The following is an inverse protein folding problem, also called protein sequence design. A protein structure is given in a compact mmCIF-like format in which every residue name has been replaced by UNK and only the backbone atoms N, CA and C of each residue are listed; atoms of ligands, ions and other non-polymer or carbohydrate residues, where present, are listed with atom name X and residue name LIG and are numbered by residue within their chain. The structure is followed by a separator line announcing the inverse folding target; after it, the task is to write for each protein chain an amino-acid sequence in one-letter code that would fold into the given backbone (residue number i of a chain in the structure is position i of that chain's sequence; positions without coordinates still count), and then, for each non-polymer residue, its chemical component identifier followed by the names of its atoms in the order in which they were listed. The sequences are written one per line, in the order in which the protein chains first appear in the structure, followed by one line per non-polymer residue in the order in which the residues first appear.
data_IF_132880571893
#
_entry.id   IF_132880571893
#
_cell.length_a   1.000
_cell.length_b   1.000
_cell.length_c   1.000
_cell.angle_alpha   90.00
_cell.angle_beta   90.00
_cell.angle_gamma   90.00
#
_symmetry.space_group_name_H-M   'P 1'
#
loop_
_entity.id
_entity.type
_entity.pdbx_description
1 polymer ?
#
# COMPACT_ATOMS: atom_id res chain seq x y z
N UNK A 1 -10.49 31.14 14.57
CA UNK A 1 -10.11 29.74 15.04
C UNK A 1 -11.77 29.66 14.99
N UNK A 2 -12.00 28.46 14.00
CA UNK A 2 -13.44 28.23 13.21
C UNK A 2 -13.64 26.80 13.75
N UNK A 3 -14.76 26.65 14.61
CA UNK A 3 -15.40 25.77 14.89
C UNK A 3 -16.00 24.58 13.85
N UNK A 4 -15.89 23.37 14.19
CA UNK A 4 -16.26 22.14 13.29
C UNK A 4 -17.96 22.29 13.33
N UNK A 5 -18.51 21.87 12.03
CA UNK A 5 -19.87 21.69 12.32
C UNK A 5 -20.78 20.39 12.30
N UNK A 6 -20.25 19.66 13.88
CA UNK A 6 -20.68 18.66 14.07
C UNK A 6 -20.99 18.43 15.62
N UNK A 7 -21.73 18.05 16.24
CA UNK A 7 -22.00 17.90 17.61
C UNK A 7 -21.48 16.18 18.10
N UNK A 8 -20.08 16.52 18.82
CA UNK A 8 -19.98 14.91 19.65
C UNK A 8 -20.97 14.78 20.73
N UNK A 9 -21.47 13.40 20.33
CA UNK A 9 -22.58 12.58 21.12
C UNK A 9 -22.09 12.65 22.59
N UNK A 10 -22.21 13.56 23.81
CA UNK A 10 -22.44 13.36 25.13
C UNK A 10 -23.20 12.13 25.75
N UNK A 11 -22.07 11.26 26.11
CA UNK A 11 -22.31 9.99 27.14
C UNK A 11 -23.23 10.43 28.31
N UNK A 12 -24.88 10.79 28.37
CA UNK A 12 -25.40 10.54 29.61
C UNK A 12 -26.98 10.61 28.78
N UNK A 13 -27.25 9.44 29.13
CA UNK A 13 -29.03 8.82 29.16
C UNK A 13 -29.20 7.92 28.66
N UNK A 14 -28.71 7.10 29.00
CA UNK A 14 -29.48 5.45 28.94
C UNK A 14 -30.45 5.46 30.30
N UNK A 15 -31.78 5.80 29.64
CA UNK A 15 -32.54 6.19 31.23
C UNK A 15 -34.00 6.24 30.64
N UNK A 16 -34.33 6.81 29.37
CA UNK A 16 -35.65 6.73 29.12
C UNK A 16 -35.78 6.30 27.76
N UNK A 17 -36.16 5.06 27.53
CA UNK A 17 -36.70 3.95 26.32
C UNK A 17 -37.15 2.99 26.93
N UNK A 18 -37.79 2.87 28.07
CA UNK A 18 -38.49 1.81 28.73
C UNK A 18 -39.49 2.41 28.95
N UNK A 19 -40.90 2.03 27.48
CA UNK A 19 -41.92 2.53 27.59
C UNK A 19 -43.00 1.12 28.21
N UNK A 20 -44.11 1.48 29.31
CA UNK A 20 -44.77 0.40 30.05
C UNK A 20 -45.71 0.31 28.91
N UNK A 21 -45.56 -1.43 28.21
CA UNK A 21 -46.62 -2.17 27.55
C UNK A 21 -46.60 -3.26 28.10
N UNK A 22 -47.87 -3.86 28.55
CA UNK A 22 -48.38 -4.67 29.39
C UNK A 22 -47.92 -6.25 28.37
N UNK A 23 -48.39 -7.31 29.04
CA UNK A 23 -48.05 -8.24 28.27
C UNK A 23 -49.58 -8.99 27.59
N UNK A 24 -49.90 -9.36 26.38
CA UNK A 24 -51.43 -10.08 26.29
C UNK A 24 -50.81 -11.54 26.68
N UNK A 25 -51.73 -12.35 27.31
CA UNK A 25 -51.84 -13.34 27.47
C UNK A 25 -52.25 -14.72 26.95
N UNK A 26 -51.82 -16.18 27.03
CA UNK A 26 -52.12 -17.03 26.51
C UNK A 26 -51.87 -17.14 24.78
N UNK A 27 -51.04 -18.42 24.97
CA UNK A 27 -51.15 -19.89 24.22
C UNK A 27 -50.41 -20.18 22.95
N UNK A 28 -49.45 -20.62 22.84
CA UNK A 28 -48.76 -21.93 21.94
C UNK A 28 -47.73 -22.62 22.54
N UNK A 29 -47.67 -23.92 23.24
CA UNK A 29 -47.08 -24.81 23.18
C UNK A 29 -47.71 -26.15 22.42
N UNK A 30 -47.18 -25.51 20.94
CA UNK A 30 -47.13 -26.84 19.82
C UNK A 30 -45.64 -27.19 20.27
N UNK A 31 -45.20 -28.43 19.96
CA UNK A 31 -44.16 -28.99 19.92
C UNK A 31 -43.28 -28.54 18.35
N UNK A 32 -42.47 -27.36 18.07
CA UNK A 32 -41.52 -27.41 17.11
C UNK A 32 -41.46 -29.21 15.92
N UNK A 33 -42.02 -28.88 14.97
CA UNK A 33 -41.95 -30.42 14.51
C UNK A 33 -40.85 -30.36 14.05
N UNK A 34 -40.03 -31.28 13.68
CA UNK A 34 -38.49 -31.76 13.49
C UNK A 34 -38.39 -31.01 12.02
N UNK A 35 -37.65 -30.74 12.25
CA UNK A 35 -36.95 -29.79 11.01
C UNK A 35 -36.74 -31.03 9.77
N UNK A 36 -37.43 -31.12 8.72
CA UNK A 36 -37.13 -31.77 7.80
C UNK A 36 -35.46 -32.01 7.71
N UNK A 37 -34.49 -33.06 7.37
CA UNK A 37 -33.26 -33.07 7.34
C UNK A 37 -32.99 -32.31 6.20
N UNK A 38 -32.83 -30.97 5.64
CA UNK A 38 -32.83 -30.33 4.44
C UNK A 38 -31.29 -31.05 3.65
N UNK A 39 -31.80 -31.41 2.08
CA UNK A 39 -31.43 -32.30 1.33
C UNK A 39 -30.38 -31.26 1.14
N UNK A 40 -28.55 -31.75 1.07
CA UNK A 40 -27.65 -31.19 1.23
C UNK A 40 -27.20 -30.34 -0.35
N UNK A 41 -28.05 -29.59 -1.05
CA UNK A 41 -28.31 -29.39 -2.30
C UNK A 41 -27.13 -27.56 -2.08
N UNK A 42 -26.65 -27.33 -3.05
CA UNK A 42 -26.56 -26.02 -3.38
C UNK A 42 -27.07 -25.31 -3.50
N UNK A 43 -27.02 -23.92 -2.57
CA UNK A 43 -28.39 -22.51 -2.78
C UNK A 43 -27.95 -22.08 -4.23
N UNK A 44 -29.05 -21.99 -4.86
CA UNK A 44 -28.82 -21.35 -6.29
C UNK A 44 -28.77 -19.96 -6.58
N UNK A 45 -28.42 -19.22 -7.37
CA UNK A 45 -28.09 -17.99 -7.81
C UNK A 45 -29.57 -16.75 -7.11
N UNK A 46 -30.70 -17.18 -7.84
CA UNK A 46 -31.57 -16.18 -7.52
C UNK A 46 -32.52 -16.45 -5.82
N UNK A 47 -32.15 -17.84 -4.98
CA UNK A 47 -32.35 -18.11 -3.78
C UNK A 47 -31.28 -17.32 -2.95
N UNK A 48 -30.16 -16.54 -3.68
CA UNK A 48 -29.69 -15.73 -2.56
C UNK A 48 -30.08 -14.44 -2.41
N UNK A 49 -29.71 -13.65 -1.08
CA UNK A 49 -30.44 -12.26 -0.80
C UNK A 49 -30.10 -11.37 -2.09
N UNK A 50 -30.90 -10.45 -1.85
CA UNK A 50 -30.68 -9.36 -2.90
C UNK A 50 -29.56 -8.50 -3.21
N UNK A 51 -28.84 -7.97 -1.83
CA UNK A 51 -27.89 -7.30 -1.77
C UNK A 51 -26.67 -8.18 -2.33
N UNK A 52 -26.62 -9.53 -2.47
CA UNK A 52 -25.27 -10.34 -2.54
C UNK A 52 -25.55 -10.65 -4.62
N UNK A 53 -26.19 -10.09 -4.90
CA UNK A 53 -26.45 -10.34 -6.70
C UNK A 53 -25.22 -9.42 -7.17
N UNK A 54 -25.36 -8.11 -6.58
CA UNK A 54 -24.54 -7.32 -7.39
C UNK A 54 -23.00 -7.31 -7.32
N UNK A 55 -22.95 -8.17 -6.07
CA UNK A 55 -21.59 -8.63 -5.32
C UNK A 55 -20.88 -9.78 -6.30
N UNK A 56 -21.70 -10.72 -6.45
CA UNK A 56 -21.68 -12.37 -7.33
C UNK A 56 -21.90 -11.77 -8.58
N UNK A 57 -22.42 -10.80 -9.27
CA UNK A 57 -21.92 -10.69 -10.56
C UNK A 57 -20.74 -9.74 -10.53
N UNK A 58 -20.39 -8.40 -10.00
CA UNK A 58 -19.25 -7.93 -10.42
C UNK A 58 -18.37 -8.58 -10.24
N UNK A 59 -17.69 -9.31 -9.25
CA UNK A 59 -16.96 -10.33 -8.64
C UNK A 59 -16.85 -11.32 -10.01
N UNK A 60 -17.37 -12.23 -9.91
CA UNK A 60 -17.65 -13.28 -10.84
C UNK A 60 -17.36 -13.21 -11.97
N UNK A 61 -18.07 -12.21 -12.73
CA UNK A 61 -18.79 -12.22 -14.11
C UNK A 61 -17.94 -10.95 -14.64
N UNK A 62 -17.10 -11.17 -15.92
CA UNK A 62 -16.09 -10.06 -16.37
C UNK A 62 -17.66 -9.00 -16.64
N UNK A 63 -17.42 -7.51 -17.36
CA UNK A 63 -18.03 -6.90 -18.99
C UNK A 63 -18.68 -7.72 -19.84
N UNK A 64 -17.32 -7.90 -20.28
CA UNK A 64 -17.58 -9.12 -21.85
C UNK A 64 -18.22 -10.15 -21.57
N UNK A 65 -18.50 -10.87 -20.85
CA UNK A 65 -19.38 -11.72 -20.83
C UNK A 65 -20.75 -11.25 -20.77
N UNK A 66 -20.93 -10.61 -19.61
CA UNK A 66 -22.19 -9.28 -19.57
C UNK A 66 -22.73 -8.69 -20.01
N UNK A 67 -21.47 -8.45 -21.24
CA UNK A 67 -22.03 -7.75 -22.84
C UNK A 67 -22.95 -9.10 -23.48
N UNK A 68 -22.38 -10.41 -23.38
CA UNK A 68 -22.99 -11.17 -24.24
C UNK A 68 -23.96 -11.96 -24.11
N UNK A 69 -24.77 -11.79 -22.61
CA UNK A 69 -25.81 -12.52 -22.27
C UNK A 69 -26.69 -11.66 -22.05
N UNK A 70 -26.56 -10.38 -21.20
CA UNK A 70 -27.50 -9.60 -20.90
C UNK A 70 -28.37 -9.24 -22.76
N UNK A 71 -27.91 -8.99 -23.00
CA UNK A 71 -28.55 -8.61 -24.74
C UNK A 71 -29.55 -9.80 -24.42
N UNK A 72 -29.82 -11.16 -24.34
CA UNK A 72 -30.11 -12.29 -24.86
C UNK A 72 -31.51 -12.14 -24.43
N UNK A 73 -31.40 -11.75 -23.06
CA UNK A 73 -32.81 -11.40 -21.84
C UNK A 73 -33.45 -9.92 -21.74
N UNK A 74 -33.09 -9.44 -22.23
CA UNK A 74 -33.27 -7.72 -22.19
C UNK A 74 -33.28 -7.54 -23.74
N UNK A 75 -33.75 -5.93 -23.66
CA UNK A 75 -33.83 -4.89 -24.79
C UNK A 75 -32.64 -4.15 -25.00
N UNK A 76 -31.56 -4.22 -24.63
CA UNK A 76 -30.59 -3.59 -24.29
C UNK A 76 -29.68 -3.82 -25.67
N UNK A 77 -29.20 -2.64 -26.07
CA UNK A 77 -28.17 -2.55 -27.03
C UNK A 77 -26.36 -3.16 -26.62
N UNK A 78 -25.82 -4.67 -26.75
CA UNK A 78 -24.68 -4.53 -26.81
C UNK A 78 -23.69 -3.63 -26.84
N UNK A 79 -23.84 -3.12 -28.06
CA UNK A 79 -22.61 -2.26 -27.93
C UNK A 79 -23.17 -0.83 -27.56
N UNK A 80 -23.93 -0.39 -27.24
CA UNK A 80 -24.29 1.37 -27.17
C UNK A 80 -25.02 1.40 -25.28
N UNK A 81 -25.30 0.30 -24.75
CA UNK A 81 -25.16 0.22 -23.48
C UNK A 81 -24.26 0.64 -22.34
N UNK A 82 -24.24 1.63 -21.45
CA UNK A 82 -23.22 1.55 -20.74
C UNK A 82 -23.16 0.00 -19.59
N UNK A 83 -21.37 0.08 -19.33
CA UNK A 83 -21.13 -1.16 -18.22
C UNK A 83 -22.01 -0.92 -17.19
N UNK A 84 -22.86 -0.10 -16.76
CA UNK A 84 -23.58 0.17 -15.63
C UNK A 84 -24.56 -0.12 -15.93
N UNK A 85 -25.74 0.27 -16.57
CA UNK A 85 -26.86 -0.50 -17.70
C UNK A 85 -26.33 -2.04 -17.25
N UNK A 86 -25.59 -2.78 -18.21
CA UNK A 86 -25.55 -3.56 -18.73
C UNK A 86 -25.49 -4.85 -17.04
N UNK A 87 -24.49 -4.09 -16.29
CA UNK A 87 -24.94 -4.82 -14.90
C UNK A 87 -25.84 -4.57 -14.12
N UNK A 88 -26.50 -3.65 -14.20
CA UNK A 88 -27.97 -3.29 -13.13
C UNK A 88 -28.87 -4.43 -13.86
N UNK A 89 -28.72 -4.73 -14.84
CA UNK A 89 -30.00 -5.41 -15.72
C UNK A 89 -29.80 -7.02 -15.54
N UNK A 90 -28.02 -7.73 -15.43
CA UNK A 90 -27.30 -8.01 -15.22
C UNK A 90 -27.92 -9.00 -13.08
N UNK A 91 -27.59 -7.98 -12.38
CA UNK A 91 -28.31 -8.08 -10.97
C UNK A 91 -30.11 -8.09 -11.06
N UNK A 92 -30.60 -7.18 -12.01
CA UNK A 92 -31.87 -7.18 -11.97
C UNK A 92 -32.61 -9.00 -12.19
N UNK A 93 -32.12 -9.30 -13.49
CA UNK A 93 -32.01 -10.89 -13.68
C UNK A 93 -31.86 -12.02 -13.00
N UNK A 94 -30.51 -11.63 -12.22
CA UNK A 94 -30.19 -12.56 -10.95
C UNK A 94 -31.26 -12.55 -9.93
N UNK A 95 -31.76 -11.95 -9.75
CA UNK A 95 -32.88 -11.52 -8.42
C UNK A 95 -34.45 -12.28 -9.02
N UNK A 96 -34.60 -11.64 -10.13
CA UNK A 96 -36.07 -11.94 -10.72
C UNK A 96 -36.15 -13.84 -10.63
N UNK A 97 -35.21 -14.32 -10.67
CA UNK A 97 -35.36 -15.43 -11.31
C UNK A 97 -35.55 -15.71 -12.80
N UNK A 98 -35.89 -17.01 -13.21
CA UNK A 98 -36.43 -17.13 -14.60
C UNK A 98 -35.21 -17.49 -15.66
N UNK A 99 -35.42 -17.40 -16.95
CA UNK A 99 -34.20 -17.91 -17.76
C UNK A 99 -32.97 -17.18 -18.01
N UNK A 100 -33.02 -15.91 -17.73
CA UNK A 100 -31.74 -15.26 -17.58
C UNK A 100 -30.89 -15.60 -16.35
N UNK A 101 -31.52 -15.56 -15.20
CA UNK A 101 -30.96 -16.54 -14.32
C UNK A 101 -30.40 -17.48 -14.41
N UNK A 102 -30.95 -18.59 -14.70
CA UNK A 102 -30.65 -19.74 -14.74
C UNK A 102 -29.25 -19.64 -15.66
N UNK A 103 -29.20 -19.01 -17.14
CA UNK A 103 -28.06 -18.65 -17.80
C UNK A 103 -27.11 -18.14 -17.12
N UNK A 104 -27.21 -17.41 -16.21
CA UNK A 104 -26.08 -17.04 -15.08
C UNK A 104 -25.75 -18.28 -14.21
N UNK A 105 -26.19 -18.63 -13.79
CA UNK A 105 -26.14 -20.44 -13.00
C UNK A 105 -25.07 -20.94 -13.76
N UNK A 106 -25.74 -21.42 -14.80
CA UNK A 106 -25.21 -22.11 -15.74
C UNK A 106 -23.49 -21.43 -16.58
N UNK A 107 -23.24 -20.30 -16.69
CA UNK A 107 -22.19 -19.97 -16.80
C UNK A 107 -21.18 -20.01 -16.01
N UNK A 108 -21.52 -20.16 -14.68
CA UNK A 108 -20.53 -19.67 -13.27
C UNK A 108 -20.27 -20.98 -13.05
N UNK A 109 -21.07 -21.87 -13.21
CA UNK A 109 -21.42 -23.44 -12.52
C UNK A 109 -19.95 -23.84 -13.69
N UNK A 110 -20.30 -23.49 -14.83
CA UNK A 110 -19.49 -24.36 -15.95
C UNK A 110 -17.89 -23.65 -15.68
N UNK A 111 -17.60 -22.21 -15.46
CA UNK A 111 -16.81 -21.52 -15.36
C UNK A 111 -16.00 -22.19 -14.48
N UNK A 112 -16.61 -22.17 -12.97
CA UNK A 112 -15.57 -23.26 -11.78
C UNK A 112 -15.92 -24.05 -11.63
N UNK A 113 -16.14 -25.15 -12.27
CA UNK A 113 -16.68 -26.78 -11.99
C UNK A 113 -15.57 -27.36 -11.34
N UNK A 114 -14.24 -26.90 -11.64
CA UNK A 114 -13.12 -27.32 -10.64
C UNK A 114 -13.28 -26.45 -9.06
N UNK A 115 -13.27 -25.60 -8.82
CA UNK A 115 -13.57 -25.29 -7.66
C UNK A 115 -14.38 -25.10 -6.99
N UNK A 116 -15.66 -25.59 -7.65
CA UNK A 116 -17.03 -26.22 -7.36
C UNK A 116 -16.79 -27.61 -6.84
N UNK A 117 -15.93 -28.24 -7.28
CA UNK A 117 -15.86 -29.99 -6.97
C UNK A 117 -14.79 -29.58 -5.94
N UNK A 118 -13.68 -29.20 -5.91
CA UNK A 118 -12.99 -29.05 -4.58
C UNK A 118 -14.05 -28.37 -3.17
N UNK A 119 -14.54 -27.71 -3.15
CA UNK A 119 -15.28 -26.50 -2.37
C UNK A 119 -16.53 -27.90 -1.39
N UNK A 120 -16.91 -28.55 -2.39
CA UNK A 120 -17.90 -30.24 -2.45
C UNK A 120 -17.46 -30.97 -1.31
N UNK A 121 -15.74 -31.00 -1.18
CA UNK A 121 -15.67 -32.08 -0.09
C UNK A 121 -16.10 -31.34 1.14
N UNK A 122 -15.74 -30.05 1.50
CA UNK A 122 -15.94 -29.41 2.66
C UNK A 122 -17.79 -30.40 3.14
N UNK A 123 -18.05 -30.62 4.32
CA UNK A 123 -18.96 -31.09 5.05
C UNK A 123 -19.35 -30.48 6.45
N UNK A 124 -18.86 -29.38 6.77
CA UNK A 124 -19.12 -28.04 7.94
C UNK A 124 -18.71 -26.59 7.16
N UNK A 125 -19.47 -25.81 7.70
CA UNK A 125 -19.11 -24.33 7.60
C UNK A 125 -17.42 -23.91 8.13
N UNK A 126 -16.74 -24.60 8.79
CA UNK A 126 -15.70 -24.03 8.93
C UNK A 126 -14.33 -24.76 7.81
N UNK A 127 -14.88 -25.90 7.60
CA UNK A 127 -13.73 -26.33 6.65
C UNK A 127 -14.16 -25.49 4.80
N UNK A 128 -15.48 -24.77 4.93
CA UNK A 128 -16.04 -23.87 3.82
C UNK A 128 -15.17 -22.79 4.11
N UNK A 129 -14.84 -21.79 5.31
CA UNK A 129 -14.46 -21.13 5.53
C UNK A 129 -12.62 -21.18 5.37
N UNK A 130 -12.59 -22.07 6.05
CA UNK A 130 -10.80 -22.43 5.80
C UNK A 130 -10.69 -22.60 3.75
N UNK A 131 -11.25 -23.43 3.12
CA UNK A 131 -10.86 -23.06 1.76
C UNK A 131 -11.49 -21.41 1.24
N UNK A 132 -12.10 -20.91 2.16
CA UNK A 132 -12.16 -19.49 1.41
C UNK A 132 -10.94 -18.71 1.96
N UNK A 133 -10.50 -18.54 3.07
CA UNK A 133 -8.86 -18.05 3.70
C UNK A 133 -8.12 -18.54 2.82
N UNK A 134 -8.04 -19.48 2.49
CA UNK A 134 -6.77 -20.34 1.25
C UNK A 134 -6.69 -19.79 0.10
N UNK A 135 -8.33 -19.57 -0.82
CA UNK A 135 -8.69 -18.70 -2.04
C UNK A 135 -8.15 -17.24 -1.81
N UNK A 136 -8.35 -16.77 -0.73
CA UNK A 136 -7.85 -14.52 -0.49
C UNK A 136 -6.14 -14.86 -0.33
N UNK A 137 -5.57 -15.64 0.67
CA UNK A 137 -4.52 -16.09 0.01
C UNK A 137 -3.43 -16.10 -1.07
N UNK A 138 -4.38 -16.79 -2.10
CA UNK A 138 -3.68 -17.38 -3.25
C UNK A 138 -4.34 -16.38 -4.30
N UNK A 139 -5.12 -15.72 -4.02
CA UNK A 139 -5.66 -14.45 -4.96
C UNK A 139 -6.73 -15.08 -5.95
N UNK A 140 -6.84 -16.29 -6.06
CA UNK A 140 -8.14 -17.24 -5.94
C UNK A 140 -9.43 -16.31 -6.05
N UNK A 141 -10.03 -15.59 -5.79
CA UNK A 141 -11.10 -14.73 -5.38
C UNK A 141 -12.19 -15.32 -6.13
N UNK A 142 -12.67 -14.90 -7.26
CA UNK A 142 -13.94 -15.21 -8.15
C UNK A 142 -14.42 -16.59 -8.22
N UNK A 143 -13.55 -17.54 -8.19
CA UNK A 143 -14.28 -18.85 -7.93
C UNK A 143 -14.22 -19.56 -6.78
N UNK A 144 -13.67 -18.94 -5.84
CA UNK A 144 -13.88 -19.37 -4.33
C UNK A 144 -14.72 -18.91 -3.63
N UNK A 145 -15.51 -17.41 -4.21
CA UNK A 145 -16.83 -16.53 -3.85
C UNK A 145 -17.80 -17.11 -4.50
N UNK A 146 -17.71 -17.76 -5.61
CA UNK A 146 -19.21 -18.04 -6.14
C UNK A 146 -19.32 -19.39 -5.01
N UNK A 147 -18.21 -20.45 -4.96
CA UNK A 147 -18.11 -21.61 -4.24
C UNK A 147 -18.93 -21.18 -2.92
N UNK A 148 -18.10 -20.14 -1.45
CA UNK A 148 -18.87 -19.90 -0.92
C UNK A 148 -20.51 -19.27 -0.67
N UNK A 149 -20.60 -18.74 -1.52
CA UNK A 149 -22.34 -17.73 -2.27
C UNK A 149 -22.78 -19.67 -2.12
N UNK A 150 -22.93 -20.46 -3.12
CA UNK A 150 -23.54 -21.57 -3.27
C UNK A 150 -23.53 -22.86 -2.14
N UNK A 151 -22.24 -23.14 -1.55
CA UNK A 151 -22.55 -24.15 -0.83
C UNK A 151 -23.51 -24.25 0.19
N UNK A 152 -23.88 -25.23 0.42
CA UNK A 152 -24.75 -25.91 1.57
C UNK A 152 -24.86 -25.99 2.94
N UNK A 153 -23.27 -26.06 3.41
CA UNK A 153 -22.88 -25.83 4.52
C UNK A 153 -22.69 -24.19 4.80
N UNK A 154 -22.30 -23.47 3.91
CA UNK A 154 -22.28 -21.92 4.04
C UNK A 154 -23.28 -21.36 4.53
N UNK A 155 -23.39 -21.20 6.08
CA UNK A 155 -24.10 -20.44 6.58
C UNK A 155 -24.20 -18.58 6.43
N UNK A 156 -25.04 -18.64 6.85
CA UNK A 156 -25.03 -16.59 6.27
C UNK A 156 -24.23 -15.98 7.18
N UNK A 157 -23.45 -16.54 8.34
CA UNK A 157 -21.92 -16.01 8.86
C UNK A 157 -20.90 -16.41 7.75
N UNK A 158 -20.53 -17.21 7.04
CA UNK A 158 -19.71 -17.38 5.97
C UNK A 158 -19.55 -16.40 4.79
N UNK A 159 -21.07 -16.62 4.74
CA UNK A 159 -21.32 -15.59 3.51
C UNK A 159 -21.30 -14.00 3.60
N UNK A 160 -21.30 -13.90 5.09
CA UNK A 160 -20.79 -12.44 5.01
C UNK A 160 -19.80 -11.65 5.34
N UNK A 161 -18.98 -13.32 5.76
CA UNK A 161 -17.61 -12.68 5.84
C UNK A 161 -16.47 -12.30 4.68
N UNK A 162 -17.27 -13.54 3.74
CA UNK A 162 -16.62 -13.55 2.17
C UNK A 162 -17.36 -12.33 1.81
N UNK A 163 -18.09 -11.90 1.63
CA UNK A 163 -19.10 -10.50 1.06
C UNK A 163 -18.26 -9.58 1.43
N UNK A 164 -17.97 -9.39 2.73
CA UNK A 164 -17.48 -8.30 3.45
C UNK A 164 -16.13 -8.03 3.18
N UNK A 165 -15.33 -9.00 2.66
CA UNK A 165 -13.57 -9.37 1.90
C UNK A 165 -13.61 -8.84 0.89
N UNK A 166 -14.70 -9.38 -0.02
CA UNK A 166 -14.54 -9.12 -1.43
C UNK A 166 -15.39 -7.70 -1.65
N UNK A 167 -16.03 -6.98 -1.08
CA UNK A 167 -16.35 -5.65 -0.67
C UNK A 167 -15.11 -4.83 -0.48
N UNK A 168 -14.42 -4.81 0.82
CA UNK A 168 -13.07 -4.52 1.21
C UNK A 168 -12.09 -4.30 -0.10
N UNK A 169 -11.54 -5.97 -0.53
CA UNK A 169 -11.21 -5.66 -2.04
C UNK A 169 -11.56 -4.45 -2.76
N UNK A 170 -13.12 -4.66 -3.32
CA UNK A 170 -13.40 -4.01 -4.46
C UNK A 170 -13.31 -2.36 -3.78
N UNK A 171 -13.23 -1.66 -2.91
CA UNK A 171 -12.88 -0.24 -2.20
C UNK A 171 -11.48 -0.07 -2.44
N UNK A 172 -10.47 -1.29 -1.94
CA UNK A 172 -9.05 -1.07 -2.26
C UNK A 172 -8.96 -0.92 -3.44
N UNK A 173 -8.70 -2.15 -4.09
CA UNK A 173 -8.38 -1.78 -5.97
C UNK A 173 -8.93 -0.67 -6.62
N UNK A 174 -10.50 -0.60 -6.34
CA UNK A 174 -11.00 0.93 -6.41
C UNK A 174 -9.88 2.55 -6.34
N UNK A 175 -9.61 2.41 -5.18
CA UNK A 175 -8.69 3.65 -4.78
C UNK A 175 -7.29 3.68 -4.99
N UNK A 176 -6.59 2.30 -5.35
CA UNK A 176 -5.39 2.27 -5.84
C UNK A 176 -5.05 2.87 -7.43
N UNK A 177 -5.92 1.75 -8.16
CA UNK A 177 -6.45 2.07 -9.38
C UNK A 177 -6.76 3.40 -9.82
N UNK A 178 -7.86 4.47 -8.84
CA UNK A 178 -7.48 5.89 -9.09
C UNK A 178 -6.05 7.12 -9.06
N UNK A 179 -5.65 6.13 -7.94
CA UNK A 179 -4.10 6.60 -7.92
C UNK A 179 -3.25 6.43 -9.09
N UNK A 180 -3.50 5.27 -9.40
CA UNK A 180 -2.58 4.58 -10.54
C UNK A 180 -2.98 5.84 -12.15
N UNK A 181 -4.11 5.86 -12.39
CA UNK A 181 -4.99 6.37 -13.45
C UNK A 181 -4.29 7.80 -13.40
N UNK A 182 -4.11 8.13 -12.08
CA UNK A 182 -3.61 9.75 -11.60
C UNK A 182 -2.39 9.78 -12.19
N UNK A 183 -1.68 8.57 -11.46
CA UNK A 183 -0.18 8.89 -12.26
C UNK A 183 -0.25 8.82 -13.52
N UNK A 184 -0.52 8.15 -14.22
CA UNK A 184 -0.62 7.87 -15.56
C UNK A 184 -0.77 8.71 -16.35
N UNK A 185 -2.01 9.84 -16.08
CA UNK A 185 -2.23 10.80 -16.65
C UNK A 185 -1.00 11.84 -16.98
N UNK A 186 -0.37 11.88 -15.32
CA UNK A 186 0.52 12.99 -15.06
C UNK A 186 1.74 12.61 -15.71
N UNK A 187 2.44 11.19 -15.97
CA UNK A 187 3.13 10.55 -16.86
C UNK A 187 3.22 10.93 -18.41
N UNK A 188 2.00 10.57 -18.70
CA UNK A 188 1.58 11.20 -20.03
C UNK A 188 1.57 12.82 -20.49
N UNK A 189 1.50 13.18 -19.78
CA UNK A 189 1.72 14.87 -19.48
C UNK A 189 2.89 15.67 -19.45
N UNK A 190 3.78 14.61 -18.80
CA UNK A 190 5.20 15.07 -18.32
C UNK A 190 6.17 14.46 -19.52
N UNK A 191 4.99 13.17 -19.96
CA UNK A 191 6.23 12.70 -21.38
C UNK A 191 6.05 13.25 -22.23
N UNK A 192 4.82 14.15 -22.92
CA UNK A 192 4.45 15.32 -24.22
C UNK A 192 4.85 16.68 -23.79
N UNK A 193 5.16 16.61 -22.99
CA UNK A 193 5.98 18.31 -21.92
C UNK A 193 7.47 17.59 -22.37
N UNK A 194 8.54 16.25 -22.45
CA UNK A 194 9.21 16.02 -22.41
C UNK A 194 9.88 16.12 -24.05
N UNK A 195 9.14 15.14 -24.72
CA UNK A 195 9.05 15.57 -26.70
C UNK A 195 8.85 16.53 -26.95
N UNK A 196 8.16 17.64 -26.41
CA UNK A 196 8.14 18.94 -27.26
C UNK A 196 9.20 19.69 -27.11
N UNK A 197 9.71 19.48 -25.77
CA UNK A 197 10.93 19.58 -25.80
C UNK A 197 12.35 19.63 -26.07
N UNK A 198 12.31 18.32 -26.27
CA UNK A 198 13.36 17.51 -27.03
C UNK A 198 13.14 18.10 -28.52
N UNK A 199 12.07 17.61 -29.16
CA UNK A 199 11.86 18.62 -30.71
C UNK A 199 12.20 20.09 -31.10
N UNK A 200 12.16 20.77 -30.15
CA UNK A 200 13.13 22.48 -29.70
C UNK A 200 14.20 22.34 -29.83
N UNK A 201 14.81 21.61 -28.73
CA UNK A 201 16.06 21.42 -28.84
C UNK A 201 16.66 21.06 -30.32
N UNK A 202 16.04 20.15 -30.87
CA UNK A 202 16.93 19.61 -32.12
C UNK A 202 16.74 20.58 -33.03
N UNK A 203 15.70 21.41 -33.62
CA UNK A 203 15.06 22.31 -34.31
C UNK A 203 16.21 23.15 -33.97
N UNK A 204 16.72 23.85 -33.02
CA UNK A 204 17.77 24.60 -32.46
C UNK A 204 18.91 24.68 -32.77
N UNK A 205 19.45 23.15 -32.44
CA UNK A 205 20.77 22.59 -32.80
C UNK A 205 20.60 22.44 -34.42
N UNK A 206 19.81 21.78 -35.48
CA UNK A 206 20.20 21.91 -36.27
C UNK A 206 20.22 23.13 -37.02
N UNK A 207 19.71 24.31 -36.62
CA UNK A 207 19.10 25.66 -37.14
C UNK A 207 20.93 26.34 -36.44
N UNK A 208 21.55 26.07 -35.59
CA UNK A 208 22.68 26.35 -35.28
C UNK A 208 23.99 25.49 -35.85
N UNK A 209 23.96 24.55 -36.63
CA UNK A 209 24.90 23.37 -37.65
C UNK A 209 24.80 23.93 -38.85
N UNK A 210 23.78 24.39 -38.82
CA UNK A 210 22.98 25.35 -40.67
C UNK A 210 24.28 26.43 -40.60
N UNK A 211 24.02 27.33 -39.85
CA UNK A 211 24.18 28.37 -39.56
C UNK A 211 26.37 28.36 -39.59
N UNK A 212 26.59 27.35 -38.28
CA UNK A 212 27.77 27.17 -38.58
C UNK A 212 28.50 27.08 -39.61
N UNK A 213 27.88 25.74 -40.61
CA UNK A 213 28.09 25.37 -42.07
C UNK A 213 28.42 26.33 -42.98
N UNK A 214 27.56 27.30 -42.65
CA UNK A 214 27.23 28.81 -43.86
C UNK A 214 28.36 29.71 -43.57
N UNK A 215 29.14 29.96 -42.04
CA UNK A 215 29.84 31.14 -41.67
C UNK A 215 31.19 30.12 -41.90
N UNK A 216 31.27 28.55 -41.74
CA UNK A 216 32.84 28.16 -42.35
C UNK A 216 32.99 28.15 -43.80
N UNK A 217 31.60 28.05 -44.64
CA UNK A 217 32.21 28.25 -46.29
C UNK A 217 32.58 29.78 -46.11
N UNK A 218 31.45 30.49 -45.66
CA UNK A 218 31.81 31.86 -46.09
C UNK A 218 33.33 32.76 -45.91
N UNK A 219 34.06 31.63 -44.41
CA UNK A 219 35.45 32.10 -44.35
C UNK A 219 36.18 31.03 -45.43
N UNK A 220 35.70 29.80 -45.76
CA UNK A 220 36.95 28.87 -46.19
C UNK A 220 36.68 29.58 -48.14
N UNK A 221 36.22 30.33 -48.83
CA UNK A 221 35.93 30.09 -49.98
C UNK A 221 37.03 31.15 -50.30
N UNK A 222 37.04 32.58 -49.79
CA UNK A 222 38.13 33.47 -49.83
C UNK A 222 39.25 32.94 -49.65
N UNK A 223 39.69 32.19 -48.82
CA UNK A 223 40.97 31.73 -48.28
C UNK A 223 41.34 31.06 -49.43
N UNK A 224 40.73 29.38 -50.05
CA UNK A 224 40.55 28.73 -50.90
C UNK A 224 41.13 29.59 -52.23
N UNK A 225 40.08 30.76 -52.42
CA UNK A 225 40.61 31.50 -53.78
C UNK A 225 42.07 32.56 -53.59
N UNK A 226 42.38 32.78 -52.15
CA UNK A 226 43.34 33.52 -51.72
C UNK A 226 44.31 32.70 -52.24
N UNK A 227 44.83 31.40 -51.74
CA UNK A 227 45.66 30.15 -51.89
C UNK A 227 45.58 29.46 -52.99
N UNK A 228 44.83 30.33 -54.11
CA UNK A 228 44.94 29.01 -55.19
C UNK A 228 45.36 30.24 -55.94
N UNK A 229 45.54 31.40 -55.89
CA UNK A 229 45.91 32.65 -56.72
C UNK A 229 47.33 32.31 -56.06
N UNK A 230 47.61 32.95 -54.93
CA UNK A 230 49.22 32.86 -54.50
C UNK A 230 49.98 31.19 -55.47
N UNK A 231 49.09 30.64 -55.73
CA UNK A 231 50.06 29.48 -55.88
C UNK A 231 50.05 29.21 -57.63
N UNK A 232 49.10 30.45 -58.74
CA UNK A 232 49.54 30.39 -59.36
C UNK A 232 50.94 31.32 -59.75
N UNK A 233 50.42 32.30 -59.40
CA UNK A 233 51.54 33.47 -58.95
C UNK A 233 53.16 33.13 -58.33
N UNK A 234 53.64 32.04 -57.79
CA UNK A 234 54.89 31.70 -57.88
C UNK A 234 55.61 31.69 -59.33
N UNK A 235 56.00 32.78 -59.62
CA UNK A 235 57.25 33.34 -60.14
C UNK A 235 58.65 33.97 -58.96
N UNK A 236 60.16 33.91 -59.19
CA UNK A 236 60.33 34.54 -58.31
C UNK A 236 60.39 36.19 -58.80
N UNK A 237 59.88 36.83 -57.91
CA UNK A 237 60.91 38.14 -57.29
C UNK A 237 60.48 38.59 -55.94
N UNK A 238 61.83 39.40 -55.64
CA UNK A 238 62.38 39.92 -54.80
C UNK A 238 61.50 40.08 -53.81
N UNK A 239 62.19 39.69 -52.58
CA UNK A 239 60.82 39.02 -51.16
C UNK A 239 60.99 39.87 -49.59
N UNK A 240 61.71 40.66 -49.34
CA UNK A 240 62.11 41.80 -48.52
C UNK A 240 60.88 42.28 -47.92
N UNK A 241 60.12 43.31 -48.53
CA UNK A 241 58.90 43.95 -47.74
C UNK A 241 57.39 43.23 -47.94
N UNK A 242 57.40 42.32 -49.23
CA UNK A 242 56.37 42.21 -49.24
C UNK A 242 55.93 40.60 -48.57
N UNK A 243 57.04 40.03 -47.85
CA UNK A 243 57.12 39.14 -47.45
C UNK A 243 56.78 39.69 -46.14
N UNK A 244 57.58 40.66 -45.26
CA UNK A 244 56.90 41.10 -43.87
C UNK A 244 55.58 41.72 -43.68
N UNK A 245 54.94 42.78 -44.51
CA UNK A 245 53.94 42.62 -44.87
C UNK A 245 52.99 41.11 -44.70
N UNK A 246 53.12 40.48 -45.12
CA UNK A 246 52.44 39.12 -45.48
C UNK A 246 52.79 38.11 -43.72
N UNK A 247 54.05 38.08 -43.62
CA UNK A 247 54.08 37.61 -42.17
C UNK A 247 53.22 38.12 -40.82
N UNK A 248 53.28 39.69 -41.32
CA UNK A 248 52.50 40.55 -40.35
C UNK A 248 51.38 39.93 -40.25
N UNK A 249 50.58 40.42 -41.84
CA UNK A 249 49.03 39.50 -41.82
C UNK A 249 48.79 38.31 -40.96
N UNK A 250 49.31 36.89 -41.11
CA UNK A 250 49.67 35.72 -40.97
C UNK A 250 49.61 35.81 -39.35
N UNK A 251 50.22 36.60 -38.20
CA UNK A 251 51.22 36.64 -37.10
C UNK A 251 49.49 37.38 -37.23
N UNK A 252 49.09 38.45 -37.03
CA UNK A 252 47.75 38.87 -36.81
C UNK A 252 46.25 38.21 -37.10
N UNK A 253 45.92 37.18 -38.21
CA UNK A 253 45.26 36.34 -38.11
C UNK A 253 45.35 35.16 -37.31
N UNK A 254 46.33 34.61 -37.29
CA UNK A 254 46.70 33.78 -35.95
C UNK A 254 46.74 34.04 -34.42
N UNK A 255 46.79 35.40 -34.15
CA UNK A 255 46.04 36.10 -32.41
C UNK A 255 44.93 36.07 -32.76
N UNK A 256 44.06 36.31 -33.59
CA UNK A 256 42.63 36.20 -34.11
C UNK A 256 41.72 34.82 -33.75
N UNK A 257 42.99 34.03 -33.82
CA UNK A 257 42.27 32.55 -33.77
C UNK A 257 42.47 32.43 -32.56
N UNK A 258 43.73 32.33 -32.16
CA UNK A 258 44.35 31.69 -30.67
C UNK A 258 42.56 32.38 -29.74
N UNK A 259 42.91 33.89 -30.06
CA UNK A 259 41.42 34.54 -29.11
C UNK A 259 40.05 33.92 -29.77
N UNK A 260 39.98 33.26 -30.60
CA UNK A 260 38.61 32.64 -30.38
C UNK A 260 38.57 31.14 -30.55
N UNK A 261 39.75 30.29 -30.15
CA UNK A 261 39.81 29.26 -29.71
C UNK A 261 40.14 29.37 -28.46
N UNK A 262 40.29 30.53 -27.35
CA UNK A 262 40.39 31.34 -26.16
C UNK A 262 38.82 31.14 -25.83
N UNK A 263 38.72 31.79 -26.45
CA UNK A 263 36.76 32.23 -26.19
C UNK A 263 35.94 30.55 -26.08
N UNK A 264 36.33 30.00 -27.07
CA UNK A 264 35.22 28.93 -27.02
C UNK A 264 36.29 27.55 -25.89
N UNK A 265 37.24 27.24 -25.63
CA UNK A 265 37.66 26.96 -24.77
C UNK A 265 36.87 27.02 -22.80
N UNK A 266 36.73 28.75 -23.22
CA UNK A 266 36.50 28.83 -21.58
C UNK A 266 34.78 28.79 -22.08
N UNK A 267 34.06 28.71 -22.46
CA UNK A 267 32.59 28.73 -22.89
C UNK A 267 32.98 27.23 -22.36
N UNK A 268 33.41 26.31 -23.43
CA UNK A 268 33.60 25.00 -22.91
C UNK A 268 33.76 24.63 -21.80
N UNK A 269 34.48 25.04 -20.56
CA UNK A 269 34.69 24.82 -19.49
C UNK A 269 33.53 25.31 -18.47
N UNK A 270 33.00 26.75 -19.20
CA UNK A 270 31.69 27.28 -18.33
C UNK A 270 30.76 26.06 -18.13
N UNK A 271 31.12 25.01 -19.08
CA UNK A 271 29.57 24.33 -19.69
C UNK A 271 29.97 23.10 -18.83
N UNK A 272 30.86 22.61 -18.89
CA UNK A 272 31.36 21.39 -18.05
C UNK A 272 31.35 21.55 -16.10
N UNK A 273 31.56 22.95 -15.96
CA UNK A 273 31.41 23.38 -14.55
C UNK A 273 29.85 23.46 -14.38
N UNK A 274 29.32 23.62 -15.44
CA UNK A 274 27.50 23.97 -14.95
C UNK A 274 27.50 22.50 -15.13
N UNK A 275 27.59 21.84 -15.71
CA UNK A 275 27.08 20.26 -15.76
C UNK A 275 27.49 19.34 -14.68
N UNK A 276 28.71 19.73 -14.11
CA UNK A 276 29.00 19.04 -12.94
C UNK A 276 28.18 19.65 -11.73
N UNK A 277 27.76 20.84 -11.30
CA UNK A 277 27.11 20.99 -10.22
C UNK A 277 25.70 20.66 -10.46
N UNK A 278 24.99 20.47 -11.70
CA UNK A 278 23.62 19.92 -11.84
C UNK A 278 23.57 18.35 -11.63
N UNK A 279 24.84 17.59 -11.76
CA UNK A 279 24.97 16.75 -11.21
C UNK A 279 25.15 16.09 -10.11
N UNK A 280 26.25 17.02 -9.56
CA UNK A 280 26.46 17.07 -7.91
C UNK A 280 24.58 17.41 -7.01
N UNK A 281 23.74 18.02 -7.74
CA UNK A 281 22.24 18.61 -7.35
C UNK A 281 21.60 17.64 -7.57
N UNK A 282 21.50 16.82 -8.77
CA UNK A 282 20.85 16.10 -8.87
C UNK A 282 21.18 14.54 -8.16
N UNK A 283 22.36 14.10 -7.41
CA UNK A 283 22.90 13.00 -6.57
C UNK A 283 22.16 13.36 -5.03
N UNK A 284 22.12 14.57 -4.54
CA UNK A 284 21.94 15.28 -3.08
C UNK A 284 20.18 15.06 -3.37
N UNK A 285 19.60 15.33 -4.40
CA UNK A 285 18.02 15.25 -4.43
C UNK A 285 17.74 14.00 -4.74
N UNK A 286 18.50 13.05 -5.01
CA UNK A 286 18.40 11.33 -5.06
C UNK A 286 18.54 11.07 -4.11
N UNK A 287 19.91 11.73 -3.33
CA UNK A 287 19.71 10.60 -2.04
C UNK A 287 18.80 11.15 -0.62
N UNK A 288 18.25 12.47 -0.75
CA UNK A 288 17.02 13.22 0.10
C UNK A 288 15.74 12.07 -0.19
N UNK A 289 15.23 11.85 -1.68
CA UNK A 289 14.09 11.19 -2.05
C UNK A 289 14.58 9.51 -1.33
N UNK A 290 16.11 8.98 -1.60
CA UNK A 290 15.57 7.74 -0.78
C UNK A 290 15.94 7.78 0.56
N UNK A 291 16.12 8.99 1.16
CA UNK A 291 16.06 9.02 2.59
C UNK A 291 14.10 9.16 3.05
N UNK A 292 13.86 9.44 2.65
CA UNK A 292 12.26 10.12 2.77
C UNK A 292 11.27 8.83 2.54
N UNK A 293 11.65 8.10 1.16
CA UNK A 293 11.05 6.89 1.14
C UNK A 293 11.26 5.26 2.79
N UNK A 294 12.93 5.94 3.03
CA UNK A 294 13.23 4.62 4.09
C UNK A 294 11.70 5.67 5.06
N UNK A 295 12.19 6.68 5.41
CA UNK A 295 11.41 7.32 6.21
C UNK A 295 10.03 6.73 6.31
N UNK A 296 9.41 7.04 4.84
CA UNK A 296 8.05 6.95 4.75
C UNK A 296 7.64 5.64 5.08
N UNK A 297 8.37 4.08 4.47
CA UNK A 297 8.48 3.20 4.52
C UNK A 297 8.47 2.66 6.53
N UNK A 298 8.89 3.25 7.38
CA UNK A 298 9.10 3.28 8.66
C UNK A 298 7.83 3.55 9.08
N UNK A 299 7.89 5.05 8.82
CA UNK A 299 6.24 5.88 9.24
C UNK A 299 4.51 4.38 9.04
N UNK A 300 4.94 3.96 7.65
CA UNK A 300 3.86 2.97 7.39
C UNK A 300 3.90 1.81 8.29
N UNK A 301 5.24 0.95 8.55
CA UNK A 301 5.39 0.22 9.61
C UNK A 301 4.82 0.44 10.93
N UNK A 302 5.23 1.58 11.18
CA UNK A 302 4.45 1.98 12.32
C UNK A 302 3.08 2.20 12.75
N UNK A 303 2.32 2.80 11.57
CA UNK A 303 0.97 2.90 11.41
C UNK A 303 0.14 1.14 11.49
N UNK A 304 0.98 0.30 10.66
CA UNK A 304 0.17 -0.55 10.55
C UNK A 304 0.47 -1.39 11.68
N UNK A 305 1.15 -1.12 12.77
CA UNK A 305 0.99 -1.66 14.28
C UNK A 305 0.54 -1.20 14.73
N UNK A 306 0.04 -0.02 14.87
CA UNK A 306 -0.77 1.11 15.63
C UNK A 306 -2.10 0.43 14.86
N UNK A 307 -2.39 -0.24 13.99
CA UNK A 307 -3.90 -0.22 13.32
C UNK A 307 -4.04 -1.93 13.54
N UNK A 308 -3.13 -2.66 13.78
CA UNK A 308 -2.95 -4.14 14.59
C UNK A 308 -3.58 -3.92 15.80
N UNK A 309 -2.97 -3.11 16.54
CA UNK A 309 -3.30 -2.42 18.27
C UNK A 309 -4.55 -2.30 18.45
N UNK A 310 -5.10 -1.10 17.69
CA UNK A 310 -6.45 -0.53 17.61
C UNK A 310 -8.04 -1.17 17.48
N UNK A 311 -7.51 -2.15 16.39
CA UNK A 311 -8.76 -2.59 15.99
C UNK A 311 -9.35 -3.95 17.11
N UNK A 312 -10.77 -3.32 17.36
CA UNK A 312 -11.20 -4.04 18.82
C UNK A 312 -11.33 -5.59 17.91
N UNK A 313 -11.21 -6.68 19.06
CA UNK A 313 -11.52 -8.22 18.84
C UNK A 313 -12.94 -8.38 18.31
N UNK A 314 -13.02 -8.14 16.92
CA UNK A 314 -14.29 -9.06 16.29
C UNK A 314 -14.08 -9.92 15.67
N UNK A 315 -14.23 -11.34 16.32
CA UNK A 315 -13.73 -12.66 15.37
C UNK A 315 -12.88 -13.18 15.14
N UNK A 316 -11.58 -13.42 16.45
CA UNK A 316 -10.51 -14.64 15.87
C UNK A 316 -10.38 -15.21 17.82
N UNK A 317 -11.02 -15.88 17.98
CA UNK A 317 -10.96 -16.41 19.56
C UNK A 317 -10.32 -17.51 19.46
N UNK A 318 -9.20 -17.84 19.13
CA UNK A 318 -8.36 -19.18 19.76
C UNK A 318 -6.89 -19.15 19.31
N UNK A 319 -6.81 -18.78 18.07
CA UNK A 319 -5.32 -18.63 17.23
C UNK A 319 -4.35 -17.30 17.65
N UNK A 320 -4.85 -16.48 18.01
CA UNK A 320 -3.89 -15.52 18.61
C UNK A 320 -4.08 -15.85 20.21
N UNK A 321 -4.77 -16.55 21.39
CA UNK A 321 -4.40 -17.13 22.37
C UNK A 321 -3.40 -18.05 22.74
N UNK A 322 -3.05 -18.53 21.43
CA UNK A 322 -1.74 -19.71 21.60
C UNK A 322 -0.33 -19.60 22.48
N UNK A 323 0.10 -18.43 21.76
CA UNK A 323 1.34 -17.79 22.45
C UNK A 323 1.24 -16.89 23.41
N UNK A 324 -0.08 -15.72 23.40
CA UNK A 324 -0.24 -15.20 25.17
C UNK A 324 -0.91 -16.11 26.33
N UNK A 325 -1.38 -17.63 25.52
CA UNK A 325 -1.62 -18.54 26.65
C UNK A 325 -0.51 -18.46 27.92
N UNK A 326 0.79 -18.36 27.32
CA UNK A 326 1.84 -18.52 28.37
C UNK A 326 2.17 -17.59 29.29
N UNK A 327 1.16 -16.50 29.43
CA UNK A 327 1.20 -15.37 30.31
C UNK A 327 -0.09 -15.35 31.30
N UNK A 328 -0.76 -16.78 31.60
CA UNK A 328 -1.65 -17.38 31.88
C UNK A 328 -1.13 -17.35 33.81
N UNK A 329 -1.09 -16.65 34.68
CA UNK A 329 -0.71 -16.74 36.19
C UNK A 329 0.82 -15.95 36.32
N UNK A 330 1.19 -15.69 34.97
CA UNK A 330 2.39 -14.95 34.89
C UNK A 330 2.21 -13.47 35.53
N UNK A 331 3.22 -13.06 36.59
CA UNK A 331 3.67 -11.35 37.24
C UNK A 331 4.40 -11.20 36.14
N UNK A 332 4.49 -10.56 35.24
CA UNK A 332 5.13 -9.23 34.26
C UNK A 332 5.06 -7.67 35.12
N UNK A 333 6.73 -7.51 35.05
CA UNK A 333 6.78 -5.87 35.16
C UNK A 333 7.22 -5.37 34.04
N UNK A 334 6.48 -4.38 33.69
CA UNK A 334 6.66 -4.12 32.67
C UNK A 334 7.06 -2.39 32.48
N UNK A 335 8.81 -1.41 32.42
CA UNK A 335 9.45 -0.80 32.98
C UNK A 335 9.06 0.60 31.79
N UNK A 336 9.10 1.41 31.98
CA UNK A 336 8.79 2.43 31.01
C UNK A 336 7.46 2.44 29.92
N UNK A 337 7.42 2.68 28.53
CA UNK A 337 6.42 2.86 27.87
C UNK A 337 5.88 4.06 27.97
N UNK A 338 4.72 3.73 27.24
CA UNK A 338 3.67 5.07 26.45
C UNK A 338 3.03 4.83 27.28
N UNK A 339 1.77 6.19 27.72
CA UNK A 339 0.77 5.86 28.53
C UNK A 339 -0.49 5.14 27.76
N UNK A 340 -0.58 5.40 26.59
CA UNK A 340 -1.36 4.81 25.58
C UNK A 340 -1.47 3.10 25.30
N UNK A 341 -0.12 3.00 24.86
CA UNK A 341 -0.05 1.78 24.84
C UNK A 341 -0.04 0.55 26.03
N UNK A 342 1.01 1.29 27.55
CA UNK A 342 0.50 0.67 28.44
C UNK A 342 -0.40 0.36 28.74
N UNK A 343 -1.93 0.78 28.67
CA UNK A 343 -2.87 0.41 29.04
C UNK A 343 -3.82 -0.60 27.95
N UNK A 344 -3.29 -1.13 26.88
CA UNK A 344 -3.15 -2.07 26.05
C UNK A 344 -2.97 -2.90 26.12
N UNK A 345 -1.27 -2.79 26.68
CA UNK A 345 -0.72 -4.07 27.11
C UNK A 345 -1.09 -4.25 28.67
N UNK A 346 -1.78 -3.79 29.28
CA UNK A 346 -2.24 -4.70 30.51
C UNK A 346 -3.56 -5.33 30.73
N UNK A 347 -4.41 -4.61 29.52
CA UNK A 347 -5.82 -5.08 29.08
C UNK A 347 -5.66 -6.64 28.54
N UNK A 348 -4.56 -6.42 27.58
CA UNK A 348 -4.41 -7.85 27.17
C UNK A 348 -3.63 -8.94 27.76
N UNK A 349 -2.33 -8.55 29.05
CA UNK A 349 -2.18 -9.73 29.72
C UNK A 349 -3.77 -10.17 30.72
N UNK A 350 -4.19 -8.69 31.16
CA UNK A 350 -5.50 -9.58 31.67
C UNK A 350 -6.39 -10.23 31.44
N UNK A 351 -6.58 -10.38 30.08
CA UNK A 351 -7.32 -10.90 29.48
C UNK A 351 -7.34 -12.36 29.22
N UNK A 352 -5.56 -12.68 29.50
CA UNK A 352 -5.42 -13.70 29.37
C UNK A 352 -4.88 -14.51 30.70
N UNK A 353 -5.46 -13.83 31.85
CA UNK A 353 -4.97 -13.92 33.31
C UNK A 353 -4.05 -14.15 33.80
N UNK A 354 -2.83 -13.67 33.21
CA UNK A 354 -1.61 -12.87 33.65
C UNK A 354 -1.73 -11.40 34.67
N UNK A 355 -1.03 -11.05 35.20
CA UNK A 355 -0.94 -9.93 36.12
C UNK A 355 0.39 -9.07 35.19
N UNK A 356 0.02 -7.93 34.66
CA UNK A 356 1.11 -6.52 34.69
C UNK A 356 1.11 -5.38 35.40
N UNK A 357 2.27 -5.30 35.95
CA UNK A 357 2.68 -3.98 36.57
C UNK A 357 3.49 -2.97 35.68
N UNK A 358 2.89 -2.19 35.77
CA UNK A 358 3.62 -1.38 35.19
C UNK A 358 4.06 0.06 35.82
N UNK A 359 5.54 -0.13 35.77
CA UNK A 359 6.36 1.01 36.49
C UNK A 359 6.92 2.07 35.58
N UNK A 360 7.11 3.48 35.76
CA UNK A 360 7.22 4.61 35.01
C UNK A 360 8.97 4.68 34.85
N UNK A 361 9.52 3.68 34.87
CA UNK A 361 11.18 3.91 34.31
C UNK A 361 11.63 4.74 35.55
N UNK A 362 11.35 5.17 36.96
CA UNK A 362 12.48 5.77 37.33
C UNK A 362 12.17 7.16 38.03
N UNK A 363 10.90 7.73 37.46
CA UNK A 363 10.39 9.09 37.81
C UNK A 363 9.75 8.83 39.41
N UNK A 364 9.01 8.12 40.03
CA UNK A 364 8.53 7.71 40.83
C UNK A 364 9.07 6.70 41.86
N UNK A 365 10.51 6.33 41.77
CA UNK A 365 11.19 5.73 42.85
C UNK A 365 11.62 5.92 44.00
N UNK A 366 10.03 5.81 44.70
CA UNK A 366 10.08 5.65 46.64
C UNK A 366 10.95 4.89 46.91
N UNK A 367 12.41 5.01 47.14
CA UNK A 367 13.11 3.80 48.28
C UNK A 367 13.05 2.93 47.93
N UNK A 368 12.87 2.21 46.79
CA UNK A 368 13.36 0.45 46.83
C UNK A 368 11.86 -0.25 46.29
N UNK A 369 10.77 0.41 46.20
CA UNK A 369 9.46 0.06 45.32
C UNK A 369 9.29 -1.09 44.17
N UNK A 370 11.28 -0.36 43.13
CA UNK A 370 11.43 -1.28 41.92
C UNK A 370 11.47 -2.38 42.35
N UNK A 371 13.12 -2.49 43.47
CA UNK A 371 13.43 -3.85 43.95
C UNK A 371 12.42 -4.70 44.28
N UNK A 372 11.45 -4.73 45.11
CA UNK A 372 10.05 -5.34 45.67
C UNK A 372 8.82 -5.68 44.66
N UNK A 373 9.20 -4.73 43.24
CA UNK A 373 8.39 -5.27 42.59
C UNK A 373 8.54 -6.36 41.48
N UNK A 374 9.73 -6.40 41.32
CA UNK A 374 10.90 -7.07 40.37
C UNK A 374 11.03 -8.29 41.36
N UNK A 375 11.43 -8.38 42.15
CA UNK A 375 11.36 -9.24 43.29
C UNK A 375 9.85 -10.64 43.03
N UNK A 376 8.58 -10.57 42.85
CA UNK A 376 7.80 -11.30 43.24
C UNK A 376 7.71 -11.19 41.00
N UNK A 377 8.67 -10.82 40.34
CA UNK A 377 8.01 -11.06 39.15
C UNK A 377 8.74 -12.41 38.42
N UNK A 378 7.87 -13.03 37.28
CA UNK A 378 8.09 -14.09 36.74
C UNK A 378 9.22 -13.60 35.17
N UNK A 379 8.96 -12.12 35.09
CA UNK A 379 9.66 -11.68 33.93
C UNK A 379 9.28 -9.69 34.06
N UNK A 380 10.87 -9.51 33.80
CA UNK A 380 10.89 -7.90 33.24
C UNK A 380 11.08 -7.68 32.12
N UNK A 381 10.21 -6.71 31.65
CA UNK A 381 10.02 -6.25 30.13
C UNK A 381 10.43 -4.90 30.40
N UNK A 382 11.08 -4.08 29.04
CA UNK A 382 10.93 -2.30 28.90
C UNK A 382 11.48 -2.39 28.15
N UNK A 383 11.01 -1.05 26.73
CA UNK A 383 11.24 -0.62 25.25
C UNK A 383 12.11 0.37 25.61
N UNK A 384 13.46 0.08 25.28
CA UNK A 384 14.38 0.52 24.61
C UNK A 384 14.67 2.45 24.42
N UNK A 385 12.95 2.47 23.46
CA UNK A 385 13.38 4.24 23.06
C UNK A 385 11.92 4.59 24.44
N UNK A 386 11.91 4.32 25.41
CA UNK A 386 11.01 4.81 26.25
C UNK A 386 11.44 4.06 27.67
N UNK A 387 12.82 4.10 27.94
CA UNK A 387 13.26 4.08 29.26
C UNK A 387 14.44 5.00 28.91
N UNK A 388 15.16 5.90 30.29
CA UNK A 388 16.68 6.24 30.27
C UNK A 388 17.52 5.50 30.76
N UNK A 389 18.81 6.00 30.30
CA UNK A 389 20.22 5.11 29.96
C UNK A 389 20.35 4.78 31.64
N UNK A 390 19.86 5.72 32.46
CA UNK A 390 20.80 4.99 34.75
C UNK A 390 19.51 4.35 34.61
N UNK A 391 17.83 4.03 34.37
CA UNK A 391 17.05 3.62 34.72
C UNK A 391 16.80 2.04 34.39
N UNK A 392 17.71 2.13 33.10
CA UNK A 392 18.20 0.73 32.06
C UNK A 392 18.92 -0.13 33.32
N UNK A 393 20.11 1.09 33.62
CA UNK A 393 21.33 0.21 34.20
C UNK A 393 20.93 0.04 35.69
N UNK A 394 20.09 0.17 36.29
CA UNK A 394 19.61 0.15 37.97
C UNK A 394 18.92 -1.42 37.66
N UNK A 395 17.33 -1.23 36.42
CA UNK A 395 17.12 -2.41 36.16
C UNK A 395 17.55 -3.84 35.96
N UNK A 396 18.70 -3.40 35.08
CA UNK A 396 19.59 -4.87 34.93
C UNK A 396 20.50 -5.33 36.75
N UNK A 397 20.95 -4.35 37.07
CA UNK A 397 21.69 -4.58 38.29
C UNK A 397 20.62 -5.14 39.60
N UNK A 398 19.08 -4.68 39.62
CA UNK A 398 17.57 -5.24 40.17
C UNK A 398 17.38 -6.47 39.80
N UNK A 399 17.36 -7.15 38.43
CA UNK A 399 16.72 -7.82 37.79
C UNK A 399 18.09 -9.20 37.85
N UNK A 400 19.39 -8.66 38.00
CA UNK A 400 20.09 -9.65 38.45
C UNK A 400 20.83 -9.80 39.87
N UNK A 401 20.46 -9.10 40.39
CA UNK A 401 20.26 -9.33 42.20
C UNK A 401 19.07 -10.68 42.77
N UNK A 402 18.02 -10.09 41.74
CA UNK A 402 16.65 -10.96 42.35
C UNK A 402 16.86 -12.56 41.18
N UNK A 403 17.94 -12.66 40.37
CA UNK A 403 17.45 -13.58 39.36
C UNK A 403 16.45 -13.72 38.91
N UNK A 404 15.96 -12.64 38.23
CA UNK A 404 14.63 -12.58 37.26
C UNK A 404 15.19 -12.22 35.68
N UNK A 405 14.84 -13.01 35.14
CA UNK A 405 14.89 -12.80 33.53
C UNK A 405 14.38 -11.83 32.81
N UNK A 406 15.21 -10.57 32.44
CA UNK A 406 14.53 -9.31 31.90
C UNK A 406 14.98 -9.47 30.48
N UNK A 407 13.69 -8.40 29.43
CA UNK A 407 14.14 -8.69 27.90
C UNK A 407 13.68 -7.13 27.53
N UNK A 408 14.34 -6.57 27.11
CA UNK A 408 14.66 -5.45 26.44
C UNK A 408 13.73 -5.46 24.99
N UNK A 409 12.74 -4.75 24.57
CA UNK A 409 11.83 -4.31 23.40
C UNK A 409 12.70 -3.67 22.64
N UNK A 410 12.36 -3.44 21.32
CA UNK A 410 12.82 -2.49 20.49
C UNK A 410 11.97 -1.17 20.42
N UNK A 411 10.70 -0.91 20.72
CA UNK A 411 10.04 -0.24 21.01
C UNK A 411 8.98 -0.65 21.92
N UNK A 412 8.12 0.39 22.31
CA UNK A 412 7.43 0.98 23.46
C UNK A 412 5.75 0.64 22.77
N UNK A 413 6.06 -0.80 21.88
CA UNK A 413 4.45 -1.14 21.52
C UNK A 413 3.99 -2.43 21.83
N UNK A 414 2.63 -2.49 21.40
CA UNK A 414 2.07 -3.63 21.32
C UNK A 414 2.40 -4.54 20.89
N UNK A 415 2.78 -4.68 19.59
CA UNK A 415 3.30 -5.63 18.60
C UNK A 415 4.85 -6.37 19.12
N UNK A 416 5.85 -5.25 19.87
CA UNK A 416 6.79 -6.06 20.38
C UNK A 416 6.50 -6.64 21.10
N UNK A 417 5.89 -6.25 22.29
CA UNK A 417 5.56 -7.13 23.58
C UNK A 417 4.91 -8.68 23.11
N UNK A 418 3.71 -8.75 22.40
CA UNK A 418 3.58 -9.75 21.28
C UNK A 418 4.57 -10.55 20.82
N UNK A 419 5.34 -9.62 19.99
CA UNK A 419 6.56 -10.77 19.45
C UNK A 419 7.45 -11.55 20.53
N UNK A 420 7.52 -10.90 21.76
CA UNK A 420 8.11 -11.03 22.68
C UNK A 420 7.67 -12.06 23.34
N UNK A 421 6.59 -12.18 23.41
CA UNK A 421 5.92 -13.33 24.70
C UNK A 421 5.89 -14.88 23.51
N UNK A 422 5.34 -14.82 21.92
CA UNK A 422 5.72 -15.96 20.99
C UNK A 422 7.11 -16.62 21.14
N UNK A 423 8.13 -15.14 20.85
CA UNK A 423 9.66 -15.98 21.44
C UNK A 423 9.78 -16.64 22.88
N UNK A 424 9.95 -16.24 23.70
CA UNK A 424 9.58 -16.41 24.86
C UNK A 424 8.94 -18.08 25.07
N UNK A 425 7.66 -18.22 24.43
CA UNK A 425 7.13 -19.47 24.36
C UNK A 425 7.73 -20.13 23.71
N UNK A 426 8.28 -20.44 22.54
CA UNK A 426 9.16 -21.16 21.66
C UNK A 426 10.53 -21.59 22.14
N UNK A 427 10.96 -20.73 23.10
CA UNK A 427 12.17 -21.33 24.02
C UNK A 427 11.87 -22.23 25.02
N UNK A 428 10.85 -22.00 25.71
CA UNK A 428 10.66 -22.64 27.15
C UNK A 428 9.60 -24.03 26.51
#
# INVERSE_FOLDING_TARGET
MHTPPFRLARANGIGAALGHEQPPATGCCSPAEPQSRAVRRRTRLAELDSHLHCSVIGTCMTTSELRKLVPRFTTLDRQRATDLEIHHEAVKLSSAGGEGCKAFQKALDERYASTLKRFGVARDADAVRKLWDDAVRSGDIPPAYWAVMTHPEAGTAVRQAAFGEVHMLSHLVGAANRADIRRLIALEEENATLRDKLERQQERLQALNTRHEMAIRQMSDPLSQLNARAARQAGPRDTGTEMDAALQMLQESLAARDAELALQASRREAAEQRAMREHEQMQAVRAQLDDALAQLKISRAESQAMERAVLPAAAQGEERHAGLRQLQGKRIVYVGGRPGSNHTLKSLVESTGGQLVLHDGGIEDRKGLLAATVARADMVVFPVDCIDHDSMSMLKRVCERHQVAYYPLRTASVASFVELTTRVSAAA
#
